data_IF_776043428957
#
_entry.id   IF_776043428957
#
_cell.length_a   1.000
_cell.length_b   1.000
_cell.length_c   1.000
_cell.angle_alpha   90.00
_cell.angle_beta   90.00
_cell.angle_gamma   90.00
#
_symmetry.space_group_name_H-M   'P 1'
#
loop_
_entity.id
_entity.type
_entity.pdbx_description
1 polymer ?
#
# COMPACT_ATOMS: atom_id res chain seq x y z
N UNK A 1 0.04 -13.40 17.04
CA UNK A 1 0.49 -13.79 15.84
C UNK A 1 1.56 -14.26 15.41
N UNK A 2 1.99 -15.48 15.45
CA UNK A 2 2.97 -15.39 14.88
C UNK A 2 3.51 -14.97 13.06
N UNK A 3 3.88 -13.85 13.00
CA UNK A 3 4.34 -13.57 11.46
C UNK A 3 4.88 -14.77 10.81
N UNK A 4 4.29 -15.79 10.26
CA UNK A 4 4.45 -16.49 9.20
C UNK A 4 5.57 -15.70 8.12
N UNK A 5 6.92 -16.28 7.96
CA UNK A 5 7.98 -15.32 6.98
C UNK A 5 7.08 -15.62 5.92
N UNK A 6 7.03 -14.98 4.83
CA UNK A 6 6.03 -15.05 3.17
C UNK A 6 6.83 -16.47 2.58
N UNK A 7 8.20 -16.76 2.99
CA UNK A 7 8.86 -18.29 2.59
C UNK A 7 8.12 -19.20 3.36
N UNK A 8 7.43 -19.67 4.50
CA UNK A 8 6.94 -20.57 5.22
C UNK A 8 5.69 -20.89 4.63
N UNK A 9 4.72 -20.05 3.63
CA UNK A 9 3.41 -19.71 3.10
C UNK A 9 3.74 -21.13 1.34
N UNK A 10 2.37 -21.90 1.33
CA UNK A 10 2.09 -22.93 0.09
C UNK A 10 2.10 -22.18 -0.80
N UNK A 11 2.44 -22.47 -2.07
CA UNK A 11 1.68 -21.79 -3.04
C UNK A 11 0.42 -21.12 -3.43
N UNK A 12 -0.65 -21.89 -2.75
CA UNK A 12 -1.88 -21.34 -2.56
C UNK A 12 -1.98 -20.15 -1.87
N UNK A 13 -1.39 -20.17 -0.88
CA UNK A 13 -1.49 -19.07 0.24
C UNK A 13 -0.44 -18.01 -0.11
N UNK A 14 0.32 -18.36 -0.84
CA UNK A 14 1.13 -17.03 -1.47
C UNK A 14 0.29 -16.35 -2.70
N UNK A 15 -0.44 -17.29 -3.39
CA UNK A 15 -1.45 -16.58 -4.28
C UNK A 15 -2.28 -15.99 -4.05
N UNK A 16 -3.05 -16.20 -2.33
CA UNK A 16 -3.64 -16.13 -2.01
C UNK A 16 -3.32 -14.26 -1.32
N UNK A 17 -2.08 -14.35 -0.37
CA UNK A 17 -1.61 -12.89 -0.17
C UNK A 17 -1.51 -12.21 -1.63
N UNK A 18 -0.89 -12.63 -2.81
CA UNK A 18 -0.68 -11.63 -3.72
C UNK A 18 -2.06 -10.72 -4.29
N UNK A 19 -2.67 -12.00 -4.20
CA UNK A 19 -4.83 -11.27 -4.26
C UNK A 19 -5.23 -9.99 -3.29
N UNK A 20 -4.75 -10.32 -2.15
CA UNK A 20 -4.64 -9.42 -0.91
C UNK A 20 -3.94 -8.02 -1.31
N UNK A 21 -2.77 -8.29 -1.36
CA UNK A 21 -1.95 -7.26 -1.77
C UNK A 21 -2.22 -6.36 -2.83
N UNK A 22 -2.61 -6.89 -4.21
CA UNK A 22 -3.61 -6.08 -5.24
C UNK A 22 -4.64 -5.63 -4.26
N UNK A 23 -5.42 -5.83 -3.65
CA UNK A 23 -6.76 -5.33 -2.79
C UNK A 23 -6.50 -4.16 -2.47
N UNK A 24 -5.58 -4.28 -1.35
CA UNK A 24 -5.00 -2.99 -0.74
C UNK A 24 -3.97 -2.24 -0.95
N UNK A 25 -3.04 -2.43 -2.30
CA UNK A 25 -2.80 -1.53 -3.75
C UNK A 25 -3.70 -0.64 -3.95
N UNK A 26 -5.06 -1.14 -4.36
CA UNK A 26 -6.23 -0.71 -4.83
C UNK A 26 -7.05 0.34 -3.71
N UNK A 27 -7.47 -0.36 -2.33
CA UNK A 27 -7.54 0.72 -1.79
C UNK A 27 -6.80 2.26 -0.86
N UNK A 28 -5.24 1.56 -1.03
CA UNK A 28 -4.65 2.47 -1.26
C UNK A 28 -4.73 3.73 -1.69
N UNK A 29 -4.64 3.41 -3.03
CA UNK A 29 -4.96 4.43 -4.32
C UNK A 29 -6.27 4.99 -4.16
N UNK A 30 -7.03 4.77 -3.62
CA UNK A 30 -8.39 5.29 -3.20
C UNK A 30 -8.13 6.08 -2.37
N UNK A 31 -7.52 5.72 -0.89
CA UNK A 31 -6.95 6.77 -0.34
C UNK A 31 -5.98 7.76 -0.48
N UNK A 32 -5.25 7.47 -1.16
CA UNK A 32 -4.28 8.79 -1.83
C UNK A 32 -5.27 9.74 -2.45
N UNK A 33 -6.17 9.12 -3.12
CA UNK A 33 -6.71 9.93 -4.21
C UNK A 33 -7.52 11.10 -3.32
N UNK A 34 -8.69 10.41 -2.23
CA UNK A 34 -9.73 11.20 -0.66
C UNK A 34 -8.26 12.21 -0.79
N UNK A 35 -6.93 11.59 -0.33
CA UNK A 35 -6.34 12.70 0.46
C UNK A 35 -6.22 13.85 -0.09
N UNK A 36 -5.58 13.38 -1.53
CA UNK A 36 -5.49 14.54 -2.74
C UNK A 36 -6.72 15.60 -2.85
N UNK A 37 -7.78 14.98 -3.03
CA UNK A 37 -9.23 15.90 -2.80
C UNK A 37 -9.05 16.80 -1.56
N UNK A 38 -8.51 16.09 -0.85
CA UNK A 38 -8.35 17.15 1.15
C UNK A 38 -7.52 18.39 0.51
N UNK A 39 -6.31 18.09 0.02
CA UNK A 39 -5.30 18.71 -0.36
C UNK A 39 -5.87 19.88 -1.03
N UNK A 40 -6.43 19.81 -2.48
CA UNK A 40 -6.96 20.35 -3.29
C UNK A 40 -8.35 21.33 -2.67
N UNK A 41 -9.02 20.64 -1.68
CA UNK A 41 -9.92 21.71 -1.00
C UNK A 41 -9.14 22.65 0.03
N UNK A 42 -8.21 22.12 0.52
CA UNK A 42 -7.44 22.87 1.23
C UNK A 42 -6.42 24.18 1.00
N UNK A 43 -6.13 23.59 -0.12
CA UNK A 43 -5.52 24.81 -1.88
C UNK A 43 -6.61 26.24 -1.84
N UNK A 44 -7.65 25.49 -2.09
CA UNK A 44 -8.85 26.53 -2.71
C UNK A 44 -9.44 27.37 -1.33
N UNK A 45 -9.29 26.49 -0.10
CA UNK A 45 -9.71 27.33 0.51
C UNK A 45 -9.05 28.26 1.89
N UNK A 46 -7.52 28.23 0.86
CA UNK A 46 -6.94 29.41 1.12
C UNK A 46 -6.08 28.30 2.69
N UNK A 47 -6.70 27.58 3.13
CA UNK A 47 -6.03 26.69 4.77
C UNK A 47 -5.20 25.78 4.64
N UNK A 48 -4.11 26.29 4.17
CA UNK A 48 -2.43 26.14 4.61
C UNK A 48 -2.00 25.59 5.33
N UNK A 49 -1.72 24.98 5.82
CA UNK A 49 -0.82 24.22 7.26
C UNK A 49 -0.48 23.29 7.36
N UNK A 50 -1.20 22.38 8.96
CA UNK A 50 -1.70 21.40 9.50
C UNK A 50 -2.21 20.86 8.76
N UNK A 51 -3.46 20.94 7.99
CA UNK A 51 -4.50 19.81 7.65
C UNK A 51 -3.90 19.45 6.13
N UNK A 52 -2.67 20.19 5.45
CA UNK A 52 -1.90 19.65 4.17
C UNK A 52 -0.87 18.52 4.41
N UNK A 53 -0.39 18.64 5.84
CA UNK A 53 0.51 18.33 6.02
C UNK A 53 0.24 16.79 6.75
N UNK A 54 -1.01 16.31 7.44
CA UNK A 54 -1.37 15.45 7.71
C UNK A 54 -1.43 14.22 6.78
N UNK A 55 -2.51 14.89 5.88
CA UNK A 55 -2.80 14.22 4.39
C UNK A 55 -1.44 13.56 3.34
N UNK A 56 -0.05 14.81 3.47
CA UNK A 56 1.12 14.35 3.02
C UNK A 56 1.93 13.10 3.63
N UNK A 57 1.88 13.06 5.44
CA UNK A 57 2.52 11.98 5.95
C UNK A 57 1.61 10.96 5.64
N UNK A 58 0.10 10.83 5.79
CA UNK A 58 -0.21 9.34 5.29
C UNK A 58 0.21 8.86 4.13
N UNK A 59 -0.12 9.61 3.40
CA UNK A 59 0.36 9.35 1.63
C UNK A 59 1.94 9.14 1.54
N UNK A 60 2.83 9.54 2.16
CA UNK A 60 4.16 8.82 2.20
C UNK A 60 3.96 7.19 3.13
N UNK A 61 3.47 7.41 4.06
CA UNK A 61 3.40 6.14 4.94
C UNK A 61 2.85 4.67 4.18
N UNK A 62 1.84 5.14 3.34
CA UNK A 62 0.98 4.00 2.86
C UNK A 62 1.82 3.83 1.32
N UNK A 63 2.55 4.48 0.68
CA UNK A 63 3.29 4.19 -0.10
C UNK A 63 4.85 3.21 0.19
N UNK A 64 5.06 3.81 1.17
CA UNK A 64 6.57 3.45 1.54
C UNK A 64 5.94 2.07 2.05
N UNK A 65 5.30 1.88 2.94
CA UNK A 65 4.62 0.40 3.67
C UNK A 65 4.34 -0.19 2.09
N UNK A 66 3.71 -0.12 1.17
CA UNK A 66 3.25 -0.89 0.00
C UNK A 66 4.41 -1.33 -0.47
N UNK A 67 5.29 -0.76 -0.91
CA UNK A 67 6.57 -1.22 -1.82
C UNK A 67 7.62 -1.56 -1.44
N UNK A 68 7.80 -2.03 -0.28
CA UNK A 68 8.60 -3.22 0.20
C UNK A 68 8.14 -4.55 0.17
N UNK A 69 7.07 -4.79 0.62
CA UNK A 69 5.82 -5.76 1.22
C UNK A 69 5.75 -6.13 0.01
N UNK A 70 5.55 -5.19 -1.55
CA UNK A 70 4.93 -6.16 -2.54
C UNK A 70 6.38 -6.52 -3.37
N UNK A 71 7.75 -6.30 -3.28
CA UNK A 71 8.76 -6.37 -3.85
C UNK A 71 9.33 -7.72 -3.36
N UNK A 72 9.09 -8.54 -2.04
CA UNK A 72 9.38 -9.30 -1.31
C UNK A 72 8.51 -10.58 -2.29
N UNK A 73 7.21 -9.93 -2.30
CA UNK A 73 6.51 -11.26 -2.40
C UNK A 73 6.46 -11.56 -3.82
N UNK A 74 6.30 -10.28 -4.73
CA UNK A 74 7.09 -10.38 -6.34
C UNK A 74 8.12 -11.42 -6.75
N UNK A 75 9.33 -11.22 -5.69
CA UNK A 75 10.60 -11.75 -5.72
C UNK A 75 10.03 -13.60 -5.66
N UNK A 76 9.68 -13.92 -4.29
CA UNK A 76 9.04 -15.16 -3.83
C UNK A 76 8.08 -16.07 -5.39
N UNK A 77 7.51 -15.28 -5.56
CA UNK A 77 6.36 -15.42 -6.87
C UNK A 77 7.04 -15.83 -8.18
N UNK A 78 8.18 -15.23 -8.46
CA UNK A 78 8.92 -15.47 -9.31
C UNK A 78 9.88 -16.83 -9.34
N UNK A 79 10.57 -16.74 -8.16
CA UNK A 79 11.38 -17.82 -7.79
C UNK A 79 10.53 -19.30 -7.68
N UNK A 80 9.77 -19.37 -7.55
CA UNK A 80 8.34 -20.39 -7.29
C UNK A 80 7.92 -20.60 -8.70
N UNK A 81 8.70 -19.78 -9.72
CA UNK A 81 7.43 -19.84 -11.05
C UNK A 81 6.08 -19.82 -10.95
N UNK A 82 5.75 -19.00 -9.87
CA UNK A 82 4.14 -18.80 -10.18
C UNK A 82 3.27 -17.42 -10.93
N UNK A 83 4.42 -16.66 -11.28
CA UNK A 83 4.40 -15.44 -11.98
C UNK A 83 5.79 -15.29 -12.95
#
# INVERSE_FOLDING_TARGET
MAQKNLTDLTNEELLLEAKKQKNAAIINAVLIGFLFGIIFYSVVKNTWGMLTLIPLFFIYKLVNSSKANTQELDGLLKERGLK
#
